data_IF_350524674818
#
_entry.id   IF_350524674818
#
_cell.length_a   1.000
_cell.length_b   1.000
_cell.length_c   1.000
_cell.angle_alpha   90.00
_cell.angle_beta   90.00
_cell.angle_gamma   90.00
#
_symmetry.space_group_name_H-M   'P 1'
#
loop_
_entity.id
_entity.type
_entity.pdbx_description
1 polymer ?
#
# COMPACT_ATOMS: atom_id res chain seq x y z
N UNK A 1 -1.44 11.65 -24.50
CA UNK A 1 -0.82 9.98 -23.83
C UNK A 1 -0.28 10.99 -22.16
N UNK A 2 0.72 10.95 -22.83
CA UNK A 2 1.71 11.46 -21.55
C UNK A 2 1.05 12.83 -21.10
N UNK A 3 1.29 13.98 -21.68
CA UNK A 3 0.66 14.98 -21.33
C UNK A 3 -0.60 14.92 -20.62
N UNK A 4 -1.56 14.29 -21.18
CA UNK A 4 -2.61 14.33 -20.04
C UNK A 4 -2.81 13.05 -19.05
N UNK A 5 -2.14 12.22 -18.99
CA UNK A 5 -1.86 11.46 -17.89
C UNK A 5 -1.78 12.36 -16.55
N UNK A 6 -0.94 13.02 -17.00
CA UNK A 6 -0.44 13.73 -15.77
C UNK A 6 -1.46 14.67 -14.67
N UNK A 7 -2.75 15.18 -15.53
CA UNK A 7 -3.60 15.34 -14.95
C UNK A 7 -4.30 14.87 -13.50
N UNK A 8 -4.18 13.77 -13.85
CA UNK A 8 -4.78 12.78 -12.88
C UNK A 8 -4.02 12.28 -11.44
N UNK A 9 -2.62 12.40 -11.49
CA UNK A 9 -2.33 13.04 -9.99
C UNK A 9 -2.68 14.22 -9.48
N UNK A 10 -3.12 15.02 -9.72
CA UNK A 10 -3.31 16.69 -9.83
C UNK A 10 -4.74 17.09 -9.10
N UNK A 11 -5.78 16.21 -9.98
CA UNK A 11 -6.67 17.21 -9.86
C UNK A 11 -7.64 16.26 -9.26
N UNK A 12 -8.76 16.66 -8.97
CA UNK A 12 -9.57 15.88 -7.75
C UNK A 12 -9.16 15.05 -6.68
N UNK A 13 -7.51 16.01 -6.14
CA UNK A 13 -6.75 15.03 -5.01
C UNK A 13 -5.76 15.02 -5.38
N UNK A 14 -4.13 15.47 -5.00
CA UNK A 14 -3.37 14.94 -5.29
C UNK A 14 -2.95 13.62 -4.07
N UNK A 15 -1.97 13.04 -4.48
CA UNK A 15 -1.41 11.55 -4.16
C UNK A 15 -1.99 11.83 -2.94
N UNK A 16 -1.10 12.92 -1.62
CA UNK A 16 -1.03 13.17 -0.48
C UNK A 16 -1.97 13.01 0.11
N UNK A 17 -3.14 14.28 -0.59
CA UNK A 17 -4.49 14.81 0.13
C UNK A 17 -5.33 13.26 0.18
N UNK A 18 -5.26 12.49 -0.84
CA UNK A 18 -6.07 10.94 -0.88
C UNK A 18 -5.45 10.03 -0.56
N UNK A 19 -3.52 10.21 0.29
CA UNK A 19 -3.86 9.11 0.91
C UNK A 19 -3.75 9.48 1.98
N UNK A 20 -3.92 10.80 2.91
CA UNK A 20 -5.12 11.66 3.98
C UNK A 20 -6.06 10.95 3.94
N UNK A 21 -6.82 11.28 3.02
CA UNK A 21 -8.53 10.57 2.55
C UNK A 21 -8.40 9.59 3.51
N UNK A 22 -7.48 8.66 2.99
CA UNK A 22 -7.78 6.98 3.17
C UNK A 22 -7.88 6.66 4.91
N UNK A 23 -6.60 7.69 5.51
CA UNK A 23 -6.85 7.99 6.82
C UNK A 23 -8.02 8.27 7.66
N UNK A 24 -8.33 9.65 7.07
CA UNK A 24 -10.07 9.63 7.27
C UNK A 24 -11.26 8.69 7.48
N UNK A 25 -11.04 8.16 5.91
CA UNK A 25 -11.93 7.22 5.82
C UNK A 25 -11.95 6.06 6.97
N UNK A 26 -11.29 5.39 7.48
CA UNK A 26 -10.41 4.43 8.49
C UNK A 26 -11.24 4.45 9.96
N UNK A 27 -10.53 6.22 10.21
CA UNK A 27 -11.01 6.80 11.10
C UNK A 27 -12.25 7.10 11.68
N UNK A 28 -13.04 7.51 10.55
CA UNK A 28 -14.54 7.77 10.48
C UNK A 28 -15.12 6.64 10.80
N UNK A 29 -14.76 5.43 10.22
CA UNK A 29 -15.21 3.91 10.23
C UNK A 29 -14.84 2.91 12.02
N UNK A 30 -14.13 3.95 12.67
CA UNK A 30 -13.82 3.68 13.80
C UNK A 30 -12.70 2.41 13.16
N UNK A 31 -12.36 2.40 12.35
CA UNK A 31 -11.02 0.91 11.75
C UNK A 31 -12.06 -0.42 11.46
N UNK A 32 -13.54 -0.41 11.50
CA UNK A 32 -14.11 -1.63 10.86
C UNK A 32 -14.04 -1.57 9.31
N UNK A 33 -13.24 -0.68 8.75
CA UNK A 33 -13.54 -1.02 6.98
C UNK A 33 -12.22 -1.28 6.95
N UNK A 34 -11.03 -1.85 7.78
CA UNK A 34 -9.69 -2.33 7.86
C UNK A 34 -10.29 -3.82 7.78
N UNK A 35 -11.34 -4.51 8.78
CA UNK A 35 -11.94 -5.59 8.75
C UNK A 35 -12.39 -6.32 7.46
N UNK A 36 -13.69 -5.35 7.24
CA UNK A 36 -14.08 -5.44 5.60
C UNK A 36 -13.20 -5.63 4.59
N UNK A 37 -12.19 -4.65 4.49
CA UNK A 37 -11.05 -5.06 3.73
C UNK A 37 -10.18 -6.45 3.57
N UNK A 38 -9.49 -6.64 4.97
CA UNK A 38 -9.11 -7.84 5.11
C UNK A 38 -9.76 -9.45 4.66
N UNK A 39 -11.39 -9.38 4.92
CA UNK A 39 -12.06 -10.60 4.58
C UNK A 39 -12.20 -10.59 3.21
N UNK A 40 -12.76 -9.63 2.71
CA UNK A 40 -12.99 -8.97 1.13
C UNK A 40 -11.27 -9.96 0.24
N UNK A 41 -9.91 -9.53 0.92
CA UNK A 41 -9.41 -9.92 -0.03
C UNK A 41 -8.63 -11.26 0.72
N UNK A 42 -9.02 -11.98 1.70
CA UNK A 42 -8.76 -13.01 2.12
C UNK A 42 -9.95 -14.00 1.30
N UNK A 43 -10.95 -13.24 0.89
CA UNK A 43 -12.02 -14.50 0.24
C UNK A 43 -11.57 -14.59 -1.05
N UNK A 44 -11.01 -13.44 -2.12
CA UNK A 44 -10.78 -13.53 -3.17
C UNK A 44 -9.64 -14.40 -3.48
N UNK A 45 -8.55 -14.37 -2.77
CA UNK A 45 -7.14 -15.50 -3.20
C UNK A 45 -7.53 -16.51 -2.19
N UNK A 46 -8.82 -16.76 -1.83
CA UNK A 46 -9.62 -18.62 -1.22
C UNK A 46 -9.65 -18.86 -2.72
N UNK A 47 -10.39 -18.57 -3.19
CA UNK A 47 -10.48 -18.76 -4.89
C UNK A 47 -9.33 -19.56 -5.59
N UNK A 48 -7.81 -19.38 -5.49
CA UNK A 48 -6.71 -19.59 -5.16
C UNK A 48 -6.10 -21.23 -5.11
N UNK A 49 -7.26 -21.71 -3.97
CA UNK A 49 -6.51 -22.50 -3.00
C UNK A 49 -6.42 -24.29 -3.53
N UNK A 50 -7.52 -24.36 -5.20
CA UNK A 50 -6.90 -25.63 -5.97
C UNK A 50 -6.52 -25.88 -6.85
N UNK A 51 -5.24 -24.19 -6.88
CA UNK A 51 -4.34 -23.99 -8.25
C UNK A 51 -2.73 -23.99 -7.34
N UNK A 52 -1.89 -24.93 -7.18
CA UNK A 52 -0.81 -25.15 -7.02
C UNK A 52 0.24 -23.88 -7.39
N UNK A 53 -0.08 -23.59 -8.61
CA UNK A 53 0.66 -22.70 -8.77
C UNK A 53 0.39 -21.49 -8.88
N UNK A 54 -0.42 -21.06 -7.89
CA UNK A 54 -0.94 -19.51 -7.17
C UNK A 54 -0.68 -19.84 -5.70
N UNK A 55 -0.33 -20.84 -5.14
CA UNK A 55 -0.24 -20.73 -3.95
C UNK A 55 0.75 -19.59 -3.00
N UNK A 56 2.24 -19.67 -3.63
CA UNK A 56 2.95 -18.76 -2.98
C UNK A 56 3.12 -17.61 -3.18
N UNK A 57 2.26 -17.06 -4.83
CA UNK A 57 1.39 -15.75 -4.42
C UNK A 57 0.19 -15.57 -3.51
N UNK A 58 -0.74 -16.01 -3.07
CA UNK A 58 -1.75 -16.24 -1.98
C UNK A 58 -1.03 -15.55 -0.56
N UNK A 59 0.21 -16.68 -0.21
CA UNK A 59 0.56 -16.33 0.64
C UNK A 59 1.96 -15.41 0.75
N UNK A 60 2.00 -14.79 -0.12
CA UNK A 60 2.57 -13.37 -0.18
C UNK A 60 1.81 -12.37 0.36
N UNK A 61 0.35 -11.93 -0.46
CA UNK A 61 -0.68 -11.14 -0.33
C UNK A 61 -1.28 -11.24 1.13
N UNK A 62 -1.67 -12.54 1.64
CA UNK A 62 -1.80 -12.90 3.25
C UNK A 62 -1.17 -12.02 4.04
N UNK A 63 0.51 -12.58 3.84
CA UNK A 63 1.26 -12.50 4.59
C UNK A 63 1.19 -10.50 4.83
N UNK A 64 1.59 -9.69 3.66
CA UNK A 64 1.69 -8.59 3.62
C UNK A 64 0.44 -7.83 3.86
N UNK A 65 -0.93 -8.71 3.57
CA UNK A 65 -2.23 -8.33 4.56
C UNK A 65 -1.82 -8.16 6.11
N UNK A 66 -1.45 -9.06 6.59
CA UNK A 66 -1.45 -9.05 8.24
C UNK A 66 -0.19 -8.33 8.63
N UNK A 67 0.82 -7.91 8.10
CA UNK A 67 1.69 -7.21 8.34
C UNK A 67 1.35 -5.87 8.24
N UNK A 68 1.03 -5.80 6.94
CA UNK A 68 0.59 -3.65 6.68
C UNK A 68 -0.87 -3.45 8.05
N UNK A 69 -1.51 -4.22 8.06
CA UNK A 69 -2.33 -4.07 8.94
C UNK A 69 -2.20 -3.80 10.36
N UNK A 70 -1.16 -4.94 10.78
CA UNK A 70 -0.33 -4.71 12.44
C UNK A 70 0.83 -3.59 12.27
N UNK A 71 1.09 -3.33 11.22
CA UNK A 71 1.97 -2.01 11.11
C UNK A 71 1.17 -0.57 11.39
N UNK A 72 -0.15 -0.62 11.03
CA UNK A 72 -0.69 0.51 10.80
C UNK A 72 -1.62 1.02 12.16
N UNK A 73 -1.82 -0.48 13.25
CA UNK A 73 -2.21 -0.27 14.45
C UNK A 73 -0.91 0.46 15.83
N UNK A 74 0.53 0.01 15.07
CA UNK A 74 1.87 0.09 16.11
C UNK A 74 2.40 1.76 15.84
N UNK A 75 1.94 2.34 14.70
CA UNK A 75 2.45 3.66 13.80
C UNK A 75 1.73 4.46 15.07
N UNK A 76 2.68 5.43 15.73
CA UNK A 76 2.93 6.38 17.00
C UNK A 76 1.83 7.38 15.95
N UNK A 77 0.92 8.03 16.51
CA UNK A 77 0.18 9.13 16.41
C UNK A 77 0.81 10.38 15.24
N UNK A 78 2.08 10.90 15.88
CA UNK A 78 2.78 11.56 15.11
C UNK A 78 3.59 11.23 13.92
N UNK A 79 3.33 10.21 13.26
CA UNK A 79 4.17 9.72 12.22
C UNK A 79 2.95 8.83 11.62
N UNK A 80 1.78 8.94 11.65
CA UNK A 80 0.66 8.40 10.91
C UNK A 80 0.25 9.17 9.95
N UNK A 81 0.48 10.50 9.47
CA UNK A 81 0.34 11.40 9.28
C UNK A 81 1.83 11.15 7.22
N UNK A 82 2.47 11.07 8.29
CA UNK A 82 3.78 10.70 7.44
C UNK A 82 4.21 9.46 6.83
N UNK A 83 3.10 8.25 7.49
CA UNK A 83 3.34 6.93 6.88
C UNK A 83 1.90 6.76 5.99
N UNK A 84 0.84 8.11 5.64
CA UNK A 84 -0.10 7.92 4.96
C UNK A 84 -0.22 7.50 3.63
N UNK A 85 0.68 7.71 2.61
CA UNK A 85 0.75 7.40 1.52
C UNK A 85 1.35 6.13 1.02
N UNK A 86 2.26 5.88 2.01
CA UNK A 86 2.86 3.86 1.97
C UNK A 86 1.86 3.26 2.68
N UNK A 87 0.93 3.62 3.55
CA UNK A 87 -0.01 2.98 4.10
C UNK A 87 -1.35 2.89 3.03
N UNK A 88 -1.46 3.80 2.21
CA UNK A 88 -2.55 3.67 0.90
C UNK A 88 -2.16 2.99 -0.32
N UNK A 89 -0.43 3.04 -0.05
CA UNK A 89 -0.62 2.13 -1.12
C UNK A 89 0.03 0.74 -1.22
N UNK A 90 0.66 0.51 -0.05
CA UNK A 90 0.14 -1.03 0.77
C UNK A 90 -1.07 -1.71 0.35
N UNK A 91 -1.98 -1.02 0.79
CA UNK A 91 -3.40 -1.25 0.52
C UNK A 91 -4.03 -1.52 -0.70
N UNK A 92 -3.48 -0.95 -1.63
CA UNK A 92 -3.37 -0.85 -3.22
C UNK A 92 -2.98 -1.39 -3.47
N UNK A 93 -1.79 -2.28 -3.58
CA UNK A 93 -0.90 -3.26 -3.83
C UNK A 93 -1.08 -4.67 -3.62
N UNK A 94 -1.78 -4.75 -2.15
CA UNK A 94 -2.50 -6.25 -1.65
C UNK A 94 -3.53 -6.77 -2.30
N UNK A 95 -4.40 -5.22 -2.41
CA UNK A 95 -5.57 -5.05 -3.29
C UNK A 95 -5.60 -5.41 -4.82
N UNK A 96 -4.85 -5.30 -5.41
CA UNK A 96 -4.49 -5.30 -6.85
C UNK A 96 -4.01 -7.04 -6.59
N UNK A 97 -2.87 -7.10 -5.57
CA UNK A 97 -2.68 -8.59 -5.83
C UNK A 97 -3.82 -9.68 -5.84
N UNK A 98 -4.31 -9.22 -5.06
CA UNK A 98 -5.69 -10.12 -4.54
C UNK A 98 -6.92 -10.57 -5.96
N UNK A 99 -6.72 -9.27 -6.74
CA UNK A 99 -7.46 -9.38 -7.04
C UNK A 99 -7.31 -9.97 -8.97
N UNK A 100 -5.34 -9.90 -8.95
CA UNK A 100 -5.02 -10.67 -9.82
C UNK A 100 -5.06 -12.51 -9.61
N UNK A 101 -4.91 -12.23 -8.41
CA UNK A 101 -5.12 -13.91 -8.08
C UNK A 101 -6.27 -14.94 -8.51
N UNK A 102 -7.65 -13.66 -7.79
CA UNK A 102 -8.72 -14.29 -8.30
C UNK A 102 -8.95 -14.58 -9.64
N UNK A 103 -8.64 -13.27 -10.71
CA UNK A 103 -8.72 -14.03 -12.23
C UNK A 103 -7.93 -14.73 -12.62
N UNK A 104 -6.83 -15.59 -12.26
CA UNK A 104 -5.98 -16.38 -12.93
C UNK A 104 -6.07 -17.60 -12.07
N UNK A 105 -7.30 -17.51 -11.12
CA UNK A 105 -7.96 -18.70 -10.70
C UNK A 105 -9.21 -18.95 -11.19
N UNK A 106 -9.65 -18.05 -12.17
CA UNK A 106 -10.61 -18.52 -13.11
C UNK A 106 -10.44 -19.60 -14.05
N UNK A 107 -11.41 -20.24 -14.70
CA UNK A 107 -12.00 -21.68 -15.34
C UNK A 107 -11.40 -21.42 -16.78
N UNK A 108 -11.43 -19.87 -17.55
CA UNK A 108 -11.15 -19.44 -18.81
C UNK A 108 -9.72 -18.72 -18.52
N UNK A 109 -8.51 -18.79 -17.54
CA UNK A 109 -7.26 -17.98 -16.89
C UNK A 109 -6.49 -18.59 -17.88
N UNK A 110 -5.82 -17.37 -18.47
CA UNK A 110 -4.68 -18.12 -20.09
C UNK A 110 -3.21 -17.88 -18.91
N UNK A 111 -2.24 -18.44 -19.40
CA UNK A 111 -1.24 -18.77 -18.69
C UNK A 111 -0.46 -17.41 -18.51
N UNK A 112 -0.86 -16.43 -19.21
CA UNK A 112 -0.48 -14.95 -18.79
C UNK A 112 -1.10 -14.41 -17.67
N UNK A 113 -2.63 -14.36 -17.40
CA UNK A 113 -3.08 -14.13 -16.06
C UNK A 113 -2.36 -14.49 -14.95
N UNK A 114 -2.05 -16.14 -14.69
CA UNK A 114 -1.26 -16.72 -14.00
C UNK A 114 0.41 -15.78 -13.78
N UNK A 115 0.83 -15.65 -15.22
CA UNK A 115 1.86 -14.81 -14.90
C UNK A 115 2.05 -13.72 -14.45
N UNK A 116 1.20 -12.88 -14.94
CA UNK A 116 0.89 -11.42 -14.06
C UNK A 116 0.79 -11.25 -12.47
N UNK A 117 -0.50 -12.60 -11.87
CA UNK A 117 -0.43 -12.49 -10.74
C UNK A 117 0.94 -12.43 -10.05
N UNK A 118 2.13 -13.78 -10.63
CA UNK A 118 2.76 -14.49 -10.47
C UNK A 118 4.10 -12.78 -10.57
N UNK A 119 3.96 -12.33 -11.22
CA UNK A 119 4.95 -11.04 -11.33
C UNK A 119 4.58 -9.99 -10.21
N UNK A 120 3.40 -9.89 -10.41
CA UNK A 120 2.95 -8.58 -9.26
C UNK A 120 3.30 -8.57 -7.84
N UNK A 121 2.92 -10.20 -7.23
CA UNK A 121 3.69 -10.39 -6.39
C UNK A 121 4.75 -10.75 -5.64
N UNK A 122 5.65 -10.50 -6.80
CA UNK A 122 7.41 -10.55 -6.49
C UNK A 122 7.48 -9.47 -6.23
N UNK A 123 6.63 -8.06 -6.26
CA UNK A 123 7.21 -6.79 -5.81
C UNK A 123 7.08 -6.33 -4.25
N UNK A 124 7.38 -5.36 -4.31
CA UNK A 124 7.31 -5.23 -2.22
C UNK A 124 5.27 -4.99 -2.13
N UNK A 125 5.26 -5.84 -1.70
CA UNK A 125 2.91 -5.68 -1.23
C UNK A 125 3.02 -4.66 -0.30
N UNK A 126 3.97 -4.54 0.45
CA UNK A 126 3.83 -3.60 1.66
C UNK A 126 4.70 -2.80 1.54
N UNK A 127 5.24 -1.58 1.12
CA UNK A 127 5.40 -0.39 1.50
C UNK A 127 5.43 0.37 2.73
N UNK A 128 4.47 -0.08 3.74
CA UNK A 128 4.41 0.66 4.55
C UNK A 128 5.47 -0.15 5.62
N UNK A 129 5.39 -1.44 5.93
CA UNK A 129 6.45 -2.30 6.24
C UNK A 129 7.58 -2.31 6.10
N UNK A 130 8.37 -2.13 4.67
CA UNK A 130 9.34 -1.85 4.13
C UNK A 130 9.93 -0.15 4.66
N UNK A 131 9.06 0.82 4.90
CA UNK A 131 9.72 1.88 5.09
C UNK A 131 9.65 1.91 6.86
N UNK A 132 9.06 1.15 7.56
CA UNK A 132 8.84 1.05 8.61
C UNK A 132 10.04 0.48 9.33
N UNK A 133 10.83 -0.70 8.23
CA UNK A 133 11.82 -1.64 8.51
C UNK A 133 13.04 -0.61 8.48
N UNK A 134 13.06 0.10 7.94
CA UNK A 134 14.11 1.14 7.11
C UNK A 134 14.09 2.15 8.20
N UNK A 135 13.22 2.54 9.47
CA UNK A 135 12.80 3.60 10.64
C UNK A 135 12.83 4.60 9.54
N UNK A 136 12.17 4.89 8.19
CA UNK A 136 11.99 6.48 7.42
C UNK A 136 10.96 7.16 8.47
N UNK A 137 10.06 6.75 9.36
CA UNK A 137 8.83 7.78 9.65
C UNK A 137 9.87 7.84 11.07
N UNK A 138 10.83 7.78 12.03
CA UNK A 138 11.65 7.75 13.11
C UNK A 138 11.54 9.68 12.92
N UNK A 139 11.66 10.34 13.86
CA UNK A 139 11.90 11.79 14.24
C UNK A 139 13.31 11.97 14.08
N UNK A 140 14.13 11.35 13.93
CA UNK A 140 15.86 11.20 13.01
C UNK A 140 15.39 11.18 11.95
N UNK A 141 14.74 10.43 11.23
CA UNK A 141 14.77 10.29 9.44
C UNK A 141 13.90 11.52 9.15
N UNK A 142 12.93 12.05 9.75
CA UNK A 142 12.05 13.55 9.80
C UNK A 142 13.35 14.67 9.80
N UNK A 143 14.07 14.81 10.62
CA UNK A 143 15.13 15.89 10.87
C UNK A 143 16.21 16.02 9.77
N UNK A 144 16.33 14.83 9.24
CA UNK A 144 17.61 14.48 8.27
C UNK A 144 16.79 15.07 7.05
N UNK A 145 15.51 14.31 6.62
CA UNK A 145 14.88 14.57 5.55
C UNK A 145 14.53 16.72 5.13
N UNK A 146 14.45 17.22 6.46
CA UNK A 146 14.26 18.69 6.77
C UNK A 146 15.36 19.41 6.32
N UNK A 147 16.59 18.86 7.20
CA UNK A 147 18.13 18.96 6.33
C UNK A 147 18.51 19.04 4.80
N UNK A 148 17.94 17.79 4.50
CA UNK A 148 18.25 17.50 3.11
C UNK A 148 17.80 18.42 1.87
N UNK A 149 15.91 18.65 2.31
CA UNK A 149 15.44 19.67 1.91
C UNK A 149 15.72 20.90 1.51
N UNK A 150 16.28 21.61 2.88
CA UNK A 150 16.75 22.80 3.10
C UNK A 150 17.92 23.22 2.87
N UNK A 151 18.76 22.34 1.98
CA UNK A 151 20.55 22.18 2.47
C UNK A 151 20.58 23.20 0.83
N UNK A 152 21.51 24.43 1.14
CA UNK A 152 21.56 25.59 0.47
C UNK A 152 20.82 26.51 0.60
N UNK A 153 19.64 26.39 1.28
CA UNK A 153 18.96 27.62 1.99
C UNK A 153 19.90 28.50 2.40
N UNK A 154 19.49 30.08 2.32
CA UNK A 154 19.90 31.25 2.92
C UNK A 154 19.85 31.41 4.15
N UNK A 155 18.37 31.40 4.40
CA UNK A 155 17.64 31.09 5.88
C UNK A 155 17.19 29.69 6.27
N UNK A 156 17.13 29.24 7.16
CA UNK A 156 16.49 28.24 7.77
C UNK A 156 14.84 28.89 7.95
N UNK A 157 13.91 28.28 6.85
CA UNK A 157 12.53 28.42 6.37
C UNK A 157 11.76 28.45 7.68
N UNK A 158 11.44 30.20 8.05
CA UNK A 158 10.24 29.72 9.11
C UNK A 158 9.08 29.33 8.74
N UNK A 159 9.01 27.87 8.50
CA UNK A 159 7.86 27.54 8.44
C UNK A 159 7.59 27.04 10.23
#
# INVERSE_FOLDING_TARGET
MLRDTQVNAIWEGTTNILSLDVLRAVNKSSRSVLGHFRSDVLTRIHTAREFPNLQEASSKVEKALREVLQAAVKLPPDCVEMAAREFAYSLSRIYIGALLIEHAAHHEATPSDVYTALKWCERDLSPLCTHEDNKSFSQEAQKQNLQLVFDGYPEKSRL
#
